data_IF_256217194797
#
_entry.id   IF_256217194797
#
_cell.length_a   1.000
_cell.length_b   1.000
_cell.length_c   1.000
_cell.angle_alpha   90.00
_cell.angle_beta   90.00
_cell.angle_gamma   90.00
#
_symmetry.space_group_name_H-M   'P 1'
#
loop_
_entity.id
_entity.type
_entity.pdbx_description
1 polymer ?
#
# COMPACT_ATOMS: atom_id res chain seq x y z
N UNK A 1 13.71 -33.02 -18.12
CA UNK A 1 13.09 -32.78 -17.85
C UNK A 1 12.74 -32.49 -17.79
N UNK A 2 13.21 -32.48 -17.74
CA UNK A 2 12.37 -31.91 -17.32
C UNK A 2 11.99 -31.22 -17.40
N UNK A 3 12.29 -31.40 -17.34
CA UNK A 3 11.78 -30.42 -16.68
C UNK A 3 11.52 -29.70 -17.02
N UNK A 4 12.34 -30.52 -16.77
CA UNK A 4 11.77 -29.58 -16.33
C UNK A 4 10.89 -28.91 -16.32
N UNK A 5 11.99 -28.95 -16.28
CA UNK A 5 11.04 -27.93 -15.57
C UNK A 5 10.77 -27.70 -15.68
N UNK A 6 11.32 -27.68 -15.69
CA UNK A 6 10.34 -27.13 -15.52
C UNK A 6 9.96 -26.40 -14.93
N UNK A 7 10.90 -26.28 -14.58
CA UNK A 7 10.10 -25.73 -14.81
C UNK A 7 9.81 -24.84 -14.39
N UNK A 8 10.57 -25.25 -14.19
CA UNK A 8 9.13 -24.36 -13.76
C UNK A 8 9.02 -23.57 -13.74
N UNK A 9 9.40 -24.01 -13.55
CA UNK A 9 8.79 -22.92 -13.37
C UNK A 9 8.66 -23.02 -12.82
N UNK A 10 8.68 -22.85 -12.98
CA UNK A 10 7.99 -22.21 -12.17
C UNK A 10 7.71 -21.67 -12.23
N UNK A 11 7.86 -21.61 -12.18
CA UNK A 11 7.51 -21.18 -11.73
C UNK A 11 6.93 -20.61 -11.07
N UNK A 12 7.10 -20.98 -11.48
CA UNK A 12 6.51 -20.47 -10.92
C UNK A 12 5.56 -20.22 -10.21
N UNK A 13 6.01 -19.49 -10.09
CA UNK A 13 5.38 -19.22 -9.77
C UNK A 13 4.63 -18.64 -9.01
N UNK A 14 5.21 -19.17 -8.93
CA UNK A 14 4.64 -18.84 -8.65
C UNK A 14 4.04 -18.55 -7.65
N UNK A 15 3.42 -18.60 -7.26
CA UNK A 15 2.85 -18.13 -6.40
C UNK A 15 2.53 -17.88 -5.99
N UNK A 16 2.59 -17.74 -5.98
CA UNK A 16 1.41 -17.36 -4.75
C UNK A 16 1.62 -17.36 -3.64
N UNK A 17 1.81 -17.66 -3.24
CA UNK A 17 1.67 -18.03 -2.15
C UNK A 17 2.07 -18.67 -1.62
N UNK A 18 1.28 -18.33 -1.21
CA UNK A 18 1.08 -17.59 -0.25
C UNK A 18 1.72 -18.77 0.49
N UNK A 19 2.07 -20.35 0.19
CA UNK A 19 2.89 -21.03 1.24
C UNK A 19 3.72 -20.84 1.93
N UNK A 20 4.41 -19.42 1.69
CA UNK A 20 5.54 -19.02 2.75
C UNK A 20 4.96 -17.92 3.07
N UNK A 21 3.48 -17.39 3.00
CA UNK A 21 3.25 -16.65 4.00
C UNK A 21 3.11 -15.13 3.48
N UNK A 22 3.47 -14.87 2.62
CA UNK A 22 3.63 -14.12 1.41
C UNK A 22 1.56 -13.59 0.87
N UNK A 23 1.81 -12.79 0.65
CA UNK A 23 0.30 -11.60 0.13
C UNK A 23 0.48 -11.95 -1.13
N UNK A 24 -0.97 -12.50 -1.53
CA UNK A 24 -1.18 -12.42 -2.90
C UNK A 24 -1.48 -10.63 -3.97
N UNK A 25 -1.00 -11.12 -5.08
CA UNK A 25 -1.09 -10.01 -5.70
C UNK A 25 -2.30 -9.19 -5.83
N UNK A 26 -3.45 -9.32 -5.74
CA UNK A 26 -4.52 -8.98 -5.26
C UNK A 26 -4.60 -8.08 -3.93
N UNK A 27 -4.05 -8.96 -3.11
CA UNK A 27 -4.02 -7.74 -1.83
C UNK A 27 -2.61 -6.84 -2.02
N UNK A 28 -1.82 -6.80 -2.50
CA UNK A 28 -1.22 -5.82 -3.19
C UNK A 28 -2.24 -4.42 -3.52
N UNK A 29 -2.49 -4.96 -4.86
CA UNK A 29 -3.45 -4.30 -5.20
C UNK A 29 -4.20 -3.36 -4.80
N UNK A 30 -4.87 -3.72 -3.53
CA UNK A 30 -5.85 -3.88 -2.27
C UNK A 30 -4.90 -2.46 -1.81
N UNK A 31 -3.40 -2.71 -1.10
CA UNK A 31 -2.92 -1.97 -0.84
C UNK A 31 -2.66 -0.53 -1.39
N UNK A 32 -2.61 -0.55 -2.85
CA UNK A 32 -2.23 0.61 -3.61
C UNK A 32 -3.85 1.38 -3.79
N UNK A 33 -4.72 0.58 -3.22
CA UNK A 33 -5.97 1.30 -3.80
C UNK A 33 -6.19 1.68 -2.50
N UNK A 34 -6.06 1.75 -1.09
CA UNK A 34 -6.05 1.68 0.40
C UNK A 34 -5.52 3.42 -0.25
N UNK A 35 -3.76 3.13 -0.08
CA UNK A 35 -2.73 4.35 -0.02
C UNK A 35 -3.40 5.25 -0.89
N UNK A 36 -3.76 5.14 -2.16
CA UNK A 36 -4.64 6.05 -3.16
C UNK A 36 -5.84 6.56 -2.65
N UNK A 37 -6.72 6.05 -2.24
CA UNK A 37 -7.62 6.78 -1.67
C UNK A 37 -7.46 7.49 -0.13
N UNK A 38 -6.23 7.68 0.58
CA UNK A 38 -6.11 8.24 1.80
C UNK A 38 -5.67 9.43 0.92
N UNK A 39 -5.08 9.11 -0.32
CA UNK A 39 -4.71 10.38 -0.71
C UNK A 39 -5.10 11.33 -1.42
N UNK A 40 -6.32 10.93 -1.59
CA UNK A 40 -7.59 11.78 -2.66
C UNK A 40 -8.74 12.12 -2.00
N UNK A 41 -9.29 11.35 -0.75
CA UNK A 41 -10.26 11.54 -0.08
C UNK A 41 -9.81 11.68 0.87
N UNK A 42 -10.29 13.28 1.72
CA UNK A 42 -9.95 13.42 3.14
C UNK A 42 -10.34 12.82 3.85
N UNK A 43 -11.62 11.92 4.08
CA UNK A 43 -13.02 11.09 4.97
C UNK A 43 -12.07 10.16 4.87
N UNK A 44 -11.11 9.45 3.86
CA UNK A 44 -10.86 8.24 3.59
C UNK A 44 -9.96 7.41 5.03
N UNK A 45 -9.57 8.40 5.79
CA UNK A 45 -8.57 8.30 6.97
C UNK A 45 -9.49 8.06 8.17
N UNK A 46 -10.65 8.70 8.56
CA UNK A 46 -11.43 8.55 9.41
C UNK A 46 -11.85 6.79 9.08
N UNK A 47 -12.37 6.24 7.89
CA UNK A 47 -12.59 4.95 7.53
C UNK A 47 -11.36 3.83 8.02
N UNK A 48 -10.17 4.28 8.26
CA UNK A 48 -9.35 3.34 8.45
C UNK A 48 -8.60 3.43 9.59
N UNK A 49 -8.41 4.84 9.96
CA UNK A 49 -7.40 4.74 11.12
C UNK A 49 -7.18 3.69 12.65
N UNK A 50 -8.05 2.96 12.76
CA UNK A 50 -8.24 2.33 14.05
C UNK A 50 -8.08 1.14 13.40
N UNK A 51 -8.33 0.28 12.55
CA UNK A 51 -7.68 -0.76 12.13
C UNK A 51 -6.73 -1.22 11.09
N UNK A 52 -5.88 -0.13 10.69
CA UNK A 52 -4.53 -0.05 10.10
C UNK A 52 -3.55 0.58 10.33
N UNK A 53 -2.14 0.09 10.59
CA UNK A 53 -1.16 0.54 10.80
C UNK A 53 -0.01 0.28 9.84
N UNK A 54 1.27 1.42 9.46
CA UNK A 54 1.84 1.08 8.97
C UNK A 54 2.55 -0.60 8.95
N UNK A 55 2.96 -1.41 9.79
CA UNK A 55 3.35 -2.83 9.76
C UNK A 55 1.99 -3.60 9.04
N UNK A 56 0.79 -2.88 9.25
CA UNK A 56 -0.15 -3.76 8.28
C UNK A 56 -0.53 -3.75 7.00
N UNK A 57 0.75 -3.55 6.15
CA UNK A 57 0.71 -3.34 4.71
C UNK A 57 2.21 -4.59 4.58
N UNK A 58 2.48 -5.23 3.84
CA UNK A 58 3.03 -6.36 2.92
C UNK A 58 4.08 -5.27 2.74
N UNK A 59 3.70 -4.67 1.95
CA UNK A 59 5.13 -3.92 0.40
C UNK A 59 5.46 -2.56 1.41
N UNK A 60 6.67 -2.69 1.92
CA UNK A 60 7.91 -1.99 2.94
C UNK A 60 7.43 -0.29 2.35
N UNK A 61 7.00 0.33 1.02
CA UNK A 61 6.72 1.45 0.72
C UNK A 61 5.36 2.06 0.98
N UNK A 62 4.65 0.97 0.98
CA UNK A 62 3.09 1.37 1.42
C UNK A 62 3.26 1.70 3.04
N UNK A 63 4.11 1.02 3.83
CA UNK A 63 4.28 1.37 4.63
C UNK A 63 5.33 2.65 5.42
N UNK A 64 5.76 2.81 4.48
CA UNK A 64 6.85 4.24 4.65
C UNK A 64 5.43 5.31 4.00
N UNK A 65 4.55 5.30 2.66
CA UNK A 65 4.14 5.92 3.18
C UNK A 65 2.60 5.96 3.63
N UNK A 66 2.44 4.88 4.25
CA UNK A 66 0.83 5.34 5.23
C UNK A 66 1.91 6.17 6.34
N UNK A 67 2.67 5.78 6.90
CA UNK A 67 3.39 6.38 8.11
C UNK A 67 3.23 7.92 7.96
N UNK A 68 3.34 8.37 6.41
CA UNK A 68 4.03 9.65 6.09
C UNK A 68 2.18 10.28 6.61
N UNK A 69 1.16 9.50 5.85
CA UNK A 69 0.02 10.29 5.76
C UNK A 69 -0.31 9.73 7.47
N UNK A 70 -0.19 8.93 7.97
CA UNK A 70 -0.49 8.94 9.58
C UNK A 70 -0.12 10.34 10.02
N UNK A 71 1.38 10.82 10.24
CA UNK A 71 1.87 11.41 10.90
C UNK A 71 1.53 13.15 10.13
N UNK A 72 1.10 13.22 9.00
CA UNK A 72 0.29 14.61 8.32
C UNK A 72 -1.61 14.74 8.99
N UNK A 73 -2.20 13.57 8.90
CA UNK A 73 -3.12 13.24 10.13
C UNK A 73 -3.20 13.82 11.48
N UNK A 74 -2.37 13.30 12.12
CA UNK A 74 -1.68 13.56 13.40
C UNK A 74 -1.79 14.95 13.51
N UNK A 75 -0.95 15.43 12.65
CA UNK A 75 -0.55 17.27 12.57
C UNK A 75 -2.05 18.04 12.24
N UNK A 76 -2.69 17.34 11.63
CA UNK A 76 -3.66 18.01 11.06
C UNK A 76 -3.56 18.47 10.13
N UNK A 77 -2.87 18.06 9.24
CA UNK A 77 -2.51 18.95 8.14
C UNK A 77 -3.47 18.17 6.56
N UNK A 78 -3.35 19.02 5.64
CA UNK A 78 -4.14 17.84 4.67
C UNK A 78 -3.13 17.01 4.16
N UNK A 79 -3.82 16.21 3.48
CA UNK A 79 -3.45 14.85 2.55
C UNK A 79 -3.64 14.83 1.57
N UNK A 80 -2.50 14.65 0.80
CA UNK A 80 -2.61 14.96 -0.76
C UNK A 80 -1.31 14.40 -1.56
N UNK A 81 -1.06 14.28 -2.32
CA UNK A 81 0.03 13.57 -3.36
C UNK A 81 1.13 14.46 -3.18
N UNK A 82 1.02 15.93 -2.74
CA UNK A 82 2.23 16.87 -2.75
C UNK A 82 2.57 17.05 -1.34
N UNK A 83 1.43 16.96 -0.16
CA UNK A 83 2.18 16.72 1.30
C UNK A 83 2.57 15.42 1.41
N UNK A 84 2.25 14.46 1.43
CA UNK A 84 2.72 13.27 1.28
C UNK A 84 4.44 13.27 0.83
N UNK A 85 4.28 13.70 -0.25
CA UNK A 85 5.66 13.89 -1.16
C UNK A 85 6.59 14.55 -0.11
N UNK A 86 6.05 15.82 0.20
CA UNK A 86 6.65 16.65 0.95
C UNK A 86 7.56 16.20 2.01
N UNK A 87 6.13 15.91 2.97
CA UNK A 87 6.27 14.85 3.93
C UNK A 87 7.65 14.21 4.04
N UNK A 88 7.49 12.73 2.73
CA UNK A 88 8.90 11.99 2.90
C UNK A 88 10.00 12.83 2.46
N UNK A 89 10.16 13.71 1.86
CA UNK A 89 11.39 14.11 1.42
C UNK A 89 11.74 14.51 2.26
N UNK A 90 11.25 15.55 4.14
CA UNK A 90 11.80 15.94 4.81
C UNK A 90 12.47 15.22 5.67
N UNK A 91 11.73 13.89 5.85
CA UNK A 91 12.06 13.07 6.62
C UNK A 91 12.99 11.97 6.22
N UNK A 92 13.23 11.80 4.79
CA UNK A 92 14.45 11.26 4.32
C UNK A 92 13.49 10.20 3.59
N UNK A 93 12.45 10.38 3.66
CA UNK A 93 12.27 8.82 3.34
C UNK A 93 11.81 8.37 2.18
N UNK A 94 11.53 9.38 0.87
CA UNK A 94 11.20 9.97 -0.68
C UNK A 94 11.16 8.35 -1.17
N UNK A 95 12.70 8.14 -1.05
CA UNK A 95 13.12 6.26 -1.88
C UNK A 95 12.78 5.30 -1.65
N UNK A 96 12.22 5.33 0.07
CA UNK A 96 11.73 3.83 1.13
C UNK A 96 10.53 4.09 0.31
N UNK A 97 9.54 5.26 0.17
CA UNK A 97 8.30 5.05 -0.63
C UNK A 97 8.25 4.91 -2.37
N UNK A 98 9.21 4.45 -2.97
CA UNK A 98 9.39 4.37 -4.07
C UNK A 98 9.71 5.33 -4.85
N UNK A 99 10.02 6.67 -4.53
CA UNK A 99 10.06 7.92 -5.25
C UNK A 99 8.95 8.57 -5.36
N UNK A 100 8.77 9.50 -6.39
CA UNK A 100 7.47 10.78 -6.76
C UNK A 100 6.96 9.61 -7.61
N UNK A 101 7.69 9.31 -9.00
CA UNK A 101 6.85 8.36 -9.71
C UNK A 101 6.38 7.46 -9.31
N UNK A 102 6.53 6.58 -8.25
CA UNK A 102 5.58 5.51 -7.69
C UNK A 102 4.22 6.19 -6.96
N UNK A 103 4.54 7.59 -6.08
CA UNK A 103 3.44 7.89 -5.67
C UNK A 103 2.52 8.82 -6.47
N UNK A 104 3.02 9.01 -7.44
CA UNK A 104 1.99 9.63 -8.62
C UNK A 104 1.34 8.36 -9.43
N UNK A 105 1.73 7.55 -9.69
CA UNK A 105 1.50 6.53 -10.17
C UNK A 105 0.02 6.20 -9.61
N UNK A 106 0.27 6.36 -8.07
CA UNK A 106 -0.84 5.54 -7.02
C UNK A 106 -1.93 6.31 -7.01
N UNK A 107 -1.08 7.70 -7.37
CA UNK A 107 -2.62 8.59 -7.21
C UNK A 107 -3.10 8.70 -8.77
N UNK A 108 -2.69 8.43 -9.51
CA UNK A 108 -3.05 8.27 -10.97
C UNK A 108 -4.31 6.98 -10.80
N UNK A 109 -4.18 6.02 -10.13
CA UNK A 109 -4.83 5.07 -10.77
C UNK A 109 -5.77 4.64 -9.67
N UNK A 110 -6.06 5.93 -8.21
CA UNK A 110 -6.96 5.34 -7.74
C UNK A 110 -8.42 5.86 -8.33
N UNK A 111 -9.46 5.11 -8.67
CA UNK A 111 -10.75 5.37 -9.16
C UNK A 111 -11.59 5.97 -8.53
N UNK A 112 -11.21 4.78 -6.94
CA UNK A 112 -12.74 5.80 -6.45
C UNK A 112 -12.47 5.11 -4.54
N UNK A 113 -12.94 6.19 -3.75
CA UNK A 113 -12.85 5.39 -2.09
C UNK A 113 -13.96 4.37 -2.02
N UNK A 114 -14.72 4.11 -2.76
CA UNK A 114 -16.07 3.43 -2.37
C UNK A 114 -16.16 2.34 -1.59
N UNK A 115 -14.65 1.32 -1.49
CA UNK A 115 -14.65 0.42 -1.10
C UNK A 115 -13.22 -0.28 -0.21
N UNK A 116 -12.81 1.57 0.20
CA UNK A 116 -11.69 1.47 0.77
C UNK A 116 -12.28 0.60 1.89
N UNK A 117 -13.17 0.50 3.03
CA UNK A 117 -13.56 -0.34 3.74
C UNK A 117 -13.10 -1.64 3.90
N UNK A 118 -13.64 -2.04 3.12
CA UNK A 118 -13.96 -3.51 2.97
C UNK A 118 -12.10 -4.01 2.06
N UNK A 119 -11.54 -2.82 1.69
CA UNK A 119 -10.00 -3.64 1.10
C UNK A 119 -9.34 -3.35 2.43
N UNK A 120 -9.36 -2.31 3.08
CA UNK A 120 -8.63 -2.02 4.81
C UNK A 120 -8.62 -3.37 5.43
N UNK A 121 -10.04 -3.68 5.98
CA UNK A 121 -10.24 -4.93 6.46
C UNK A 121 -9.73 -6.15 5.94
N UNK A 122 -9.57 -6.37 4.34
CA UNK A 122 -8.64 -7.67 3.99
C UNK A 122 -7.00 -7.59 3.99
N UNK A 123 -6.69 -6.24 4.25
CA UNK A 123 -5.59 -6.38 4.52
C UNK A 123 -5.02 -6.40 5.67
N UNK A 124 -5.84 -5.86 7.22
CA UNK A 124 -5.65 -6.31 8.26
C UNK A 124 -5.71 -7.35 7.90
N UNK A 125 -6.72 -8.51 7.81
CA UNK A 125 -6.87 -9.67 8.11
C UNK A 125 -5.22 -10.59 7.69
N UNK A 126 -5.09 -9.63 6.60
CA UNK A 126 -3.90 -10.50 5.97
C UNK A 126 -2.28 -10.17 6.32
N UNK A 127 -2.62 -9.20 7.29
CA UNK A 127 -1.55 -8.58 8.06
C UNK A 127 -1.20 -9.66 9.32
N UNK A 128 -2.30 -10.30 9.89
CA UNK A 128 -2.16 -11.73 11.09
C UNK A 128 -1.33 -12.42 11.50
#
# INVERSE_FOLDING_TARGET
>A
MAERRKQTTKIVEVPSVDQYGHKQPQSLDMEVAVIGALMVEQEAWGLVAEMLKPESFYDKRHQVIFQAIQTLNVEQKPVDIMTVCDQLERTGMLEDAGGNTYLMQINAEVASSAHILYHAKIIAQKSL
#
